data_IF_267569829165
#
_entry.id   IF_267569829165
#
_cell.length_a   1.000
_cell.length_b   1.000
_cell.length_c   1.000
_cell.angle_alpha   90.00
_cell.angle_beta   90.00
_cell.angle_gamma   90.00
#
_symmetry.space_group_name_H-M   'P 1'
#
loop_
_entity.id
_entity.type
_entity.pdbx_description
1 polymer ?
#
# COMPACT_ATOMS: atom_id res chain seq x y z
N UNK A 1 3.19 40.82 -23.81
CA UNK A 1 3.01 41.96 -23.91
C UNK A 1 2.44 42.57 -22.47
N UNK A 2 2.16 43.49 -22.39
CA UNK A 2 1.07 44.07 -21.46
C UNK A 2 -0.21 45.32 -22.53
N UNK A 3 -1.12 46.07 -22.03
CA UNK A 3 -1.20 46.28 -20.93
C UNK A 3 -3.33 46.03 -20.12
N UNK A 4 -3.15 46.14 -18.95
CA UNK A 4 -4.25 47.13 -17.88
C UNK A 4 -5.82 46.88 -18.27
N UNK A 5 -6.43 47.31 -17.51
CA UNK A 5 -6.57 47.36 -15.71
C UNK A 5 -7.90 47.36 -15.37
N UNK A 6 -8.11 47.84 -14.12
CA UNK A 6 -9.50 47.53 -13.07
C UNK A 6 -10.14 49.24 -13.16
N UNK A 7 -11.23 48.12 -12.27
CA UNK A 7 -11.93 49.15 -11.30
C UNK A 7 -12.83 49.01 -10.36
N UNK A 8 -12.83 49.43 -9.02
CA UNK A 8 -13.62 49.47 -7.91
C UNK A 8 -13.69 51.32 -7.78
N UNK A 9 -13.76 51.61 -6.71
CA UNK A 9 -15.25 51.23 -5.60
C UNK A 9 -16.27 52.69 -5.83
N UNK A 10 -17.08 52.16 -4.57
CA UNK A 10 -17.68 53.49 -3.85
C UNK A 10 -18.77 53.27 -3.30
N UNK A 11 -19.49 54.35 -1.83
CA UNK A 11 -20.16 53.77 -0.98
C UNK A 11 -21.25 55.15 -0.57
N UNK A 12 -22.12 54.78 -0.08
CA UNK A 12 -23.12 55.57 0.33
C UNK A 12 -23.96 55.61 1.72
N UNK A 13 -24.37 56.54 2.76
CA UNK A 13 -25.11 56.73 3.84
C UNK A 13 -26.33 57.29 3.77
N UNK A 14 -27.16 56.43 5.42
CA UNK A 14 -27.21 57.85 5.88
C UNK A 14 -28.81 57.77 6.41
N UNK A 15 -29.02 58.00 7.68
CA UNK A 15 -30.21 58.44 8.60
C UNK A 15 -31.27 58.08 9.29
N UNK A 16 -32.07 58.91 10.56
CA UNK A 16 -33.24 58.66 11.46
C UNK A 16 -34.01 59.01 11.13
N UNK A 17 -35.59 58.59 11.75
CA UNK A 17 -36.41 59.33 12.51
C UNK A 17 -37.68 58.50 12.61
N UNK A 18 -38.86 58.93 13.10
CA UNK A 18 -39.14 58.81 14.95
C UNK A 18 -40.09 58.90 15.31
N UNK A 19 -40.52 58.62 16.02
CA UNK A 19 -41.67 58.63 16.93
C UNK A 19 -43.13 59.47 16.55
N UNK A 20 -44.16 59.04 17.40
CA UNK A 20 -45.38 59.97 17.90
C UNK A 20 -46.19 59.73 17.04
N UNK A 21 -47.29 59.87 17.21
CA UNK A 21 -48.59 59.72 18.30
C UNK A 21 -50.10 59.89 18.20
N UNK A 22 -50.90 59.47 18.68
CA UNK A 22 -52.16 59.90 18.86
C UNK A 22 -53.74 59.36 18.28
N UNK A 23 -54.78 59.54 19.70
CA UNK A 23 -56.16 59.20 18.90
C UNK A 23 -56.94 57.75 19.99
N UNK A 24 -57.67 58.18 20.89
CA UNK A 24 -58.75 58.97 20.89
C UNK A 24 -60.15 58.43 20.35
N UNK A 25 -61.15 57.49 21.06
CA UNK A 25 -61.52 58.00 22.44
C UNK A 25 -63.25 56.63 22.56
N UNK A 26 -63.82 56.83 23.41
CA UNK A 26 -64.51 57.89 24.36
C UNK A 26 -65.14 56.98 25.56
N UNK A 27 -65.77 58.05 25.90
CA UNK A 27 -67.41 57.27 27.24
C UNK A 27 -67.00 56.48 28.20
N UNK A 28 -67.35 57.15 29.68
CA UNK A 28 -67.63 56.44 30.60
C UNK A 28 -69.46 56.75 31.00
N UNK A 29 -70.11 56.65 32.27
CA UNK A 29 -69.91 55.97 33.46
C UNK A 29 -70.38 55.69 34.72
N UNK A 30 -69.90 55.83 35.83
CA UNK A 30 -70.75 55.39 37.19
C UNK A 30 -71.06 54.03 37.93
N UNK A 31 -70.69 54.37 39.31
CA UNK A 31 -71.07 53.56 40.56
C UNK A 31 -70.73 52.35 40.82
N UNK A 32 -70.54 52.41 42.21
CA UNK A 32 -70.23 51.03 42.76
C UNK A 32 -71.61 50.77 43.85
N UNK A 33 -71.22 49.91 44.69
CA UNK A 33 -70.74 49.13 45.19
C UNK A 33 -71.35 47.36 45.58
N UNK A 34 -70.69 46.63 46.56
CA UNK A 34 -70.81 45.73 47.40
C UNK A 34 -70.99 44.10 47.06
N UNK A 35 -70.36 43.52 48.10
CA UNK A 35 -69.86 42.09 48.39
C UNK A 35 -70.77 41.16 47.68
N UNK A 36 -70.37 40.01 47.09
CA UNK A 36 -70.54 38.42 47.35
C UNK A 36 -69.82 37.46 47.05
N UNK A 37 -68.91 37.03 47.48
CA UNK A 37 -67.95 35.46 46.35
C UNK A 37 -68.55 34.14 46.48
N UNK A 38 -67.81 33.78 45.16
CA UNK A 38 -67.47 31.97 45.20
C UNK A 38 -67.14 31.21 44.34
N UNK A 39 -67.14 30.65 44.30
CA UNK A 39 -65.87 29.08 44.07
C UNK A 39 -64.60 28.84 43.06
N UNK A 40 -63.52 29.08 43.19
CA UNK A 40 -62.53 28.14 42.36
C UNK A 40 -62.91 28.03 40.86
N UNK A 41 -61.90 27.95 40.44
CA UNK A 41 -61.03 26.90 39.44
C UNK A 41 -59.47 27.29 38.79
N UNK A 42 -58.62 26.83 39.21
CA UNK A 42 -58.04 26.68 38.89
C UNK A 42 -57.45 26.16 37.45
N UNK A 43 -56.35 26.36 36.15
CA UNK A 43 -56.24 26.15 35.08
C UNK A 43 -54.55 25.82 34.94
N UNK A 44 -54.62 24.54 34.24
CA UNK A 44 -53.29 23.93 35.35
C UNK A 44 -52.72 24.27 33.25
N UNK A 45 -51.00 24.56 33.44
CA UNK A 45 -50.31 24.73 32.57
C UNK A 45 -49.76 23.61 32.02
N UNK A 46 -50.39 22.81 30.84
CA UNK A 46 -49.57 22.48 30.16
C UNK A 46 -49.28 23.08 28.22
N UNK A 47 -48.12 23.52 28.62
CA UNK A 47 -47.18 24.10 27.26
C UNK A 47 -46.44 23.81 26.33
N UNK A 48 -45.49 23.14 27.41
CA UNK A 48 -43.67 23.04 26.79
C UNK A 48 -43.85 22.22 26.58
N UNK A 49 -43.37 20.95 27.19
CA UNK A 49 -42.89 19.78 27.43
C UNK A 49 -42.46 18.72 26.27
N UNK A 50 -44.21 18.62 25.97
CA UNK A 50 -44.25 17.77 24.58
C UNK A 50 -43.47 18.72 23.18
N UNK A 51 -43.75 19.84 23.38
CA UNK A 51 -42.85 20.38 21.54
C UNK A 51 -41.28 19.98 22.09
N UNK A 52 -40.68 19.78 23.01
CA UNK A 52 -39.12 19.56 22.87
C UNK A 52 -39.14 18.09 22.67
N UNK A 53 -39.94 17.29 23.34
CA UNK A 53 -39.96 15.55 23.37
C UNK A 53 -39.99 15.38 21.48
N UNK A 54 -41.32 16.12 21.12
CA UNK A 54 -41.33 15.95 19.63
C UNK A 54 -40.25 16.58 18.48
N UNK A 55 -39.38 17.89 19.07
CA UNK A 55 -38.38 17.80 18.35
C UNK A 55 -36.95 17.15 18.85
N UNK A 56 -36.62 16.65 20.20
CA UNK A 56 -35.80 15.03 19.82
C UNK A 56 -35.53 14.67 19.45
N UNK A 57 -37.04 13.85 19.06
CA UNK A 57 -37.52 12.83 18.55
C UNK A 57 -37.35 13.10 17.14
N UNK A 58 -37.49 14.01 16.46
CA UNK A 58 -37.60 14.53 14.84
C UNK A 58 -35.96 14.36 14.55
N UNK A 59 -35.28 15.01 15.60
CA UNK A 59 -33.63 15.07 15.63
C UNK A 59 -33.01 13.52 15.54
N UNK A 60 -33.37 12.88 16.56
CA UNK A 60 -33.17 11.58 16.67
C UNK A 60 -33.94 10.84 15.46
N UNK A 61 -34.63 10.69 15.06
CA UNK A 61 -35.36 10.33 13.13
C UNK A 61 -34.38 10.73 12.44
N UNK A 62 -34.12 12.30 12.36
CA UNK A 62 -33.00 12.64 11.67
C UNK A 62 -31.82 12.40 11.36
N UNK A 63 -31.07 12.08 12.47
CA UNK A 63 -29.79 11.35 12.94
C UNK A 63 -29.65 10.37 12.27
N UNK A 64 -30.73 9.32 12.53
CA UNK A 64 -31.23 7.88 12.32
C UNK A 64 -31.53 7.88 11.01
N UNK A 65 -31.76 8.42 10.28
CA UNK A 65 -32.07 8.39 8.74
C UNK A 65 -30.77 8.89 7.94
N UNK A 66 -29.86 9.98 8.66
CA UNK A 66 -28.53 10.56 7.79
C UNK A 66 -27.54 8.63 8.28
N UNK A 67 -27.51 8.63 9.31
CA UNK A 67 -26.45 6.71 9.92
C UNK A 67 -27.37 5.86 8.40
N UNK A 68 -28.49 5.83 8.55
CA UNK A 68 -29.61 4.47 7.37
C UNK A 68 -29.23 5.29 6.03
N UNK A 69 -28.54 6.36 6.14
CA UNK A 69 -28.61 6.85 4.25
C UNK A 69 -26.85 6.82 4.40
N UNK A 70 -26.46 6.86 5.74
CA UNK A 70 -24.95 7.01 5.44
C UNK A 70 -24.83 4.69 4.71
N UNK A 71 -25.48 4.06 5.75
CA UNK A 71 -25.49 2.37 5.31
C UNK A 71 -25.98 2.25 4.66
N UNK A 72 -26.55 3.05 3.92
CA UNK A 72 -27.29 2.26 2.39
C UNK A 72 -27.06 3.54 1.17
N UNK A 73 -26.01 4.41 1.53
CA UNK A 73 -25.42 5.56 0.70
C UNK A 73 -24.88 5.74 -0.54
N UNK A 74 -23.83 3.78 0.06
CA UNK A 74 -23.01 2.99 -1.18
C UNK A 74 -23.72 2.37 -2.23
N UNK A 75 -24.85 3.16 -3.07
CA UNK A 75 -26.15 2.36 -3.37
C UNK A 75 -25.99 2.42 -4.70
N UNK A 76 -25.40 3.10 -5.66
CA UNK A 76 -24.38 2.61 -7.14
C UNK A 76 -23.40 1.79 -7.24
N UNK A 77 -23.19 0.60 -7.81
CA UNK A 77 -22.31 -0.69 -7.99
C UNK A 77 -21.54 -0.83 -6.55
N UNK A 78 -22.34 -1.79 -5.62
CA UNK A 78 -21.67 -2.64 -5.17
C UNK A 78 -20.64 -3.72 -5.51
N UNK A 79 -19.30 -3.65 -5.42
CA UNK A 79 -18.93 -4.27 -5.85
C UNK A 79 -18.56 -5.97 -5.20
N UNK A 80 -18.66 -7.04 -5.44
CA UNK A 80 -18.68 -8.10 -4.47
C UNK A 80 -17.34 -8.57 -3.66
N UNK A 81 -17.81 -8.60 -2.43
CA UNK A 81 -16.82 -8.91 -0.85
C UNK A 81 -15.40 -9.40 -1.33
N UNK A 82 -14.24 -9.34 -1.61
CA UNK A 82 -12.78 -10.45 -1.51
C UNK A 82 -12.93 -11.28 -0.72
N UNK A 83 -13.14 -12.57 -1.01
CA UNK A 83 -12.82 -13.66 -0.20
C UNK A 83 -11.96 -14.19 0.79
N UNK A 84 -12.56 -14.35 2.13
CA UNK A 84 -11.62 -14.51 3.14
C UNK A 84 -10.49 -16.13 3.23
N UNK A 85 -10.01 -16.10 2.56
CA UNK A 85 -9.36 -17.33 2.04
C UNK A 85 -7.79 -17.20 1.84
N UNK A 86 -7.15 -18.25 1.81
CA UNK A 86 -5.41 -17.98 2.03
C UNK A 86 -5.14 -19.05 0.85
N UNK A 87 -3.42 -18.57 0.92
CA UNK A 87 -2.85 -19.88 -0.35
C UNK A 87 -2.90 -21.20 0.49
N UNK A 88 -2.82 -22.38 -1.02
CA UNK A 88 -2.70 -23.85 -0.66
C UNK A 88 -0.87 -24.08 -0.17
N UNK A 89 -0.09 -23.27 -0.76
CA UNK A 89 1.15 -22.93 0.01
C UNK A 89 1.60 -21.38 0.67
N UNK A 90 2.44 -21.45 1.42
CA UNK A 90 3.40 -19.95 1.67
C UNK A 90 4.64 -20.21 1.60
N UNK A 91 5.31 -19.18 1.45
CA UNK A 91 6.96 -19.26 1.11
C UNK A 91 7.05 -17.66 2.03
N UNK A 92 7.85 -17.55 2.96
CA UNK A 92 8.89 -16.59 3.83
C UNK A 92 9.83 -16.29 3.21
N UNK A 93 10.31 -15.14 2.29
CA UNK A 93 11.62 -15.57 1.16
C UNK A 93 12.24 -14.28 2.26
N UNK A 94 13.14 -14.53 2.95
CA UNK A 94 13.74 -13.94 4.21
C UNK A 94 15.52 -13.56 2.75
N UNK A 95 16.18 -12.61 2.90
CA UNK A 95 17.04 -11.76 2.33
C UNK A 95 17.77 -10.86 3.07
N UNK A 96 18.33 -11.35 4.65
CA UNK A 96 18.40 -10.10 5.36
C UNK A 96 20.10 -9.75 4.74
N UNK A 97 20.90 -10.26 3.97
CA UNK A 97 21.96 -9.49 3.03
C UNK A 97 21.82 -9.26 1.86
N UNK A 98 20.66 -8.63 1.64
CA UNK A 98 19.92 -7.86 0.70
C UNK A 98 20.30 -6.19 0.45
N UNK A 99 21.45 -6.02 -0.68
CA UNK A 99 20.74 -4.54 -0.52
C UNK A 99 19.71 -3.84 -0.71
N UNK A 100 18.86 -4.38 -1.08
CA UNK A 100 17.48 -3.36 -0.29
C UNK A 100 17.16 -3.27 0.85
N UNK A 101 17.14 -4.67 1.93
CA UNK A 101 17.37 -4.15 3.01
C UNK A 101 18.13 -3.56 3.92
N UNK A 102 19.62 -3.59 3.42
CA UNK A 102 20.48 -2.61 3.93
C UNK A 102 20.11 -1.15 3.87
N UNK A 103 19.70 -0.68 2.46
CA UNK A 103 19.06 0.37 2.00
C UNK A 103 18.34 1.41 2.47
N UNK A 104 17.10 0.67 2.67
CA UNK A 104 15.69 0.63 3.14
C UNK A 104 15.07 0.20 4.49
N UNK A 105 15.99 0.07 4.60
CA UNK A 105 15.68 -0.50 6.44
C UNK A 105 14.90 -0.13 7.26
N UNK A 106 14.41 1.06 7.05
CA UNK A 106 13.19 1.67 8.17
C UNK A 106 12.78 2.77 7.32
N UNK A 107 11.49 3.48 7.60
CA UNK A 107 11.00 4.74 7.35
C UNK A 107 11.81 5.99 7.77
N UNK A 108 12.79 5.76 8.56
CA UNK A 108 14.07 7.00 8.58
C UNK A 108 14.73 7.14 7.64
N UNK A 109 15.17 6.03 6.79
CA UNK A 109 16.11 5.95 5.32
C UNK A 109 15.02 6.33 4.63
N UNK A 110 14.16 5.96 4.12
CA UNK A 110 12.81 6.76 3.03
C UNK A 110 11.66 6.99 3.80
N UNK A 111 11.86 8.27 4.02
CA UNK A 111 10.43 8.92 4.83
C UNK A 111 9.62 9.33 3.56
N UNK A 112 9.48 8.29 2.49
CA UNK A 112 8.05 9.24 1.14
C UNK A 112 7.17 7.88 1.18
N UNK A 113 6.05 8.58 1.16
CA UNK A 113 4.65 7.78 1.04
C UNK A 113 4.86 6.80 -0.54
N UNK A 114 4.02 5.67 0.18
CA UNK A 114 3.75 5.18 -1.31
C UNK A 114 2.39 6.07 -2.11
N UNK A 115 2.41 5.86 -3.28
CA UNK A 115 1.32 6.79 -4.41
C UNK A 115 1.19 5.81 -5.40
N UNK A 116 0.15 6.06 -5.83
CA UNK A 116 -0.75 4.85 -7.04
C UNK A 116 -0.14 5.20 -7.99
N UNK A 117 0.33 6.59 -8.71
CA UNK A 117 1.25 6.86 -9.77
C UNK A 117 2.52 6.26 -9.57
N UNK A 118 3.14 5.59 -8.31
CA UNK A 118 4.47 4.45 -8.27
C UNK A 118 3.97 3.48 -8.29
N UNK A 119 3.42 2.65 -7.71
CA UNK A 119 2.85 1.38 -7.29
C UNK A 119 1.73 1.00 -8.62
N UNK A 120 0.82 1.11 -9.28
CA UNK A 120 0.34 0.78 -10.29
C UNK A 120 -0.01 1.54 -11.38
N UNK A 121 0.36 2.24 -11.77
CA UNK A 121 1.55 2.95 -12.57
C UNK A 121 2.03 2.11 -14.33
N UNK A 122 2.49 2.08 -15.26
CA UNK A 122 3.33 2.24 -15.72
C UNK A 122 3.78 1.04 -15.79
N UNK A 123 4.96 0.15 -15.27
CA UNK A 123 5.73 -0.95 -15.22
C UNK A 123 4.23 -1.76 -13.97
N UNK A 124 3.72 -1.01 -13.70
CA UNK A 124 2.53 -2.23 -12.76
C UNK A 124 1.16 -1.79 -13.42
N UNK A 125 1.27 -1.66 -14.70
CA UNK A 125 -0.16 -1.52 -15.35
C UNK A 125 -0.24 -2.99 -16.00
N UNK A 126 1.07 -3.52 -16.71
CA UNK A 126 1.25 -4.92 -17.10
C UNK A 126 2.72 -5.25 -17.05
N UNK A 127 2.98 -6.22 -15.87
CA UNK A 127 3.81 -6.96 -15.08
C UNK A 127 4.12 -8.26 -16.22
N UNK A 128 5.07 -8.16 -17.34
CA UNK A 128 6.27 -9.00 -18.05
C UNK A 128 7.00 -9.64 -17.37
N UNK A 129 6.72 -11.24 -17.41
CA UNK A 129 7.85 -11.68 -16.76
C UNK A 129 8.21 -12.85 -17.58
N UNK A 130 9.62 -13.64 -18.26
CA UNK A 130 9.92 -14.91 -18.90
C UNK A 130 8.63 -14.69 -20.13
N UNK A 131 7.39 -15.33 -20.36
CA UNK A 131 6.60 -15.55 -21.14
C UNK A 131 5.19 -15.46 -20.29
N UNK A 132 5.08 -14.41 -19.40
CA UNK A 132 3.91 -14.89 -18.30
C UNK A 132 3.88 -13.36 -18.64
N UNK A 133 2.84 -11.93 -18.99
CA UNK A 133 1.81 -11.04 -18.74
C UNK A 133 0.76 -10.99 -18.37
N UNK A 134 1.42 -9.58 -17.04
CA UNK A 134 -0.02 -10.22 -16.19
C UNK A 134 -0.82 -8.28 -16.21
N UNK A 135 -2.15 -8.77 -16.56
CA UNK A 135 -2.39 -7.07 -16.55
C UNK A 135 -3.38 -6.99 -15.42
N UNK A 136 -2.70 -5.98 -15.07
CA UNK A 136 -3.71 -4.78 -14.28
C UNK A 136 -5.16 -5.23 -14.15
N UNK A 137 -6.10 -5.31 -13.12
CA UNK A 137 -7.40 -5.16 -13.17
C UNK A 137 -8.48 -4.23 -12.01
N UNK A 138 -7.73 -4.50 -10.79
CA UNK A 138 -8.30 -3.59 -9.65
C UNK A 138 -7.42 -2.68 -8.93
N UNK A 139 -7.11 -2.14 -8.38
CA UNK A 139 -5.99 -1.10 -7.47
C UNK A 139 -6.59 -0.19 -6.66
N UNK A 140 -6.06 -0.56 -5.22
CA UNK A 140 -6.27 0.38 -4.15
C UNK A 140 -4.94 0.65 -3.31
N UNK A 141 -4.75 2.00 -2.35
CA UNK A 141 -4.00 2.48 -1.22
C UNK A 141 -4.70 3.19 -0.26
N UNK A 142 -4.83 2.48 0.65
CA UNK A 142 -5.18 2.74 1.76
C UNK A 142 -4.37 3.09 3.25
N UNK A 143 -4.65 4.07 3.85
CA UNK A 143 -3.74 4.57 5.23
C UNK A 143 -4.55 3.66 6.10
N UNK A 144 -5.67 2.45 6.24
CA UNK A 144 -6.17 1.70 7.35
C UNK A 144 -5.48 0.37 6.93
N UNK A 145 -4.44 -0.56 7.21
CA UNK A 145 -3.74 -1.47 6.75
C UNK A 145 -4.71 -2.23 7.17
N UNK A 146 -5.64 -2.31 7.92
CA UNK A 146 -6.38 -3.33 8.55
C UNK A 146 -7.77 -3.83 7.74
N UNK A 147 -7.93 -2.73 6.14
CA UNK A 147 -8.78 -2.85 5.01
C UNK A 147 -7.91 -4.22 4.65
N UNK A 148 -6.48 -4.26 4.55
CA UNK A 148 -5.83 -4.55 3.59
C UNK A 148 -5.92 -6.30 3.77
N UNK A 149 -6.53 -6.70 5.12
CA UNK A 149 -6.18 -8.21 5.50
C UNK A 149 -7.45 -8.70 6.00
N UNK A 150 -7.40 -10.06 6.34
CA UNK A 150 -8.61 -10.48 6.77
C UNK A 150 -7.68 -11.17 7.94
N UNK A 151 -8.57 -11.59 9.58
CA UNK A 151 -8.03 -12.28 10.50
C UNK A 151 -7.18 -11.36 11.75
N UNK A 152 -7.39 -11.61 12.88
CA UNK A 152 -7.37 -10.89 14.06
C UNK A 152 -5.59 -11.17 13.64
N UNK A 153 -4.70 -12.20 14.02
CA UNK A 153 -3.30 -12.52 14.41
C UNK A 153 -2.34 -11.00 13.07
N UNK A 154 -2.91 -11.37 11.80
CA UNK A 154 -2.22 -10.47 10.74
C UNK A 154 -2.59 -8.86 11.37
N UNK A 155 -3.97 -8.62 11.66
CA UNK A 155 -4.15 -7.14 12.23
C UNK A 155 -3.66 -6.64 13.30
N UNK A 156 -3.71 -7.60 14.00
CA UNK A 156 -2.21 -7.35 15.83
C UNK A 156 -1.00 -7.25 14.70
N UNK A 157 -0.55 -7.64 13.95
CA UNK A 157 0.58 -7.62 13.53
C UNK A 157 1.32 -6.20 12.95
N UNK A 158 0.31 -6.15 11.87
CA UNK A 158 0.16 -4.71 11.34
C UNK A 158 0.24 -3.72 11.94
N UNK A 159 -0.54 -3.70 13.06
CA UNK A 159 -1.19 -2.69 13.96
C UNK A 159 0.89 -2.68 14.93
N UNK A 160 0.91 -3.67 15.54
CA UNK A 160 2.52 -3.76 15.93
C UNK A 160 3.39 -3.50 15.06
N UNK A 161 3.85 -3.25 13.99
CA UNK A 161 4.62 -2.94 13.22
C UNK A 161 4.72 -1.64 12.52
N UNK A 162 3.63 -1.03 13.74
CA UNK A 162 2.94 0.45 13.25
C UNK A 162 2.54 0.59 11.43
N UNK A 163 1.89 -0.35 10.73
CA UNK A 163 1.51 0.00 9.19
C UNK A 163 1.09 1.21 9.22
N UNK A 164 1.52 2.57 7.98
CA UNK A 164 0.89 3.38 7.68
C UNK A 164 0.10 3.48 6.54
N UNK A 165 0.43 2.53 5.48
CA UNK A 165 -0.21 2.09 4.56
C UNK A 165 -0.10 0.65 3.46
N UNK A 166 -1.31 0.79 3.52
CA UNK A 166 -0.95 -0.93 2.27
C UNK A 166 -1.72 -0.72 0.65
N UNK A 167 -1.14 -0.58 -0.01
CA UNK A 167 -1.57 -0.79 -1.30
C UNK A 167 -1.48 -2.33 -1.62
N UNK A 168 -2.79 -2.54 -2.70
CA UNK A 168 -3.63 -3.64 -2.90
C UNK A 168 -3.62 -3.70 -4.47
N UNK A 169 -3.45 -5.13 -5.18
CA UNK A 169 -3.39 -5.17 -6.61
C UNK A 169 -3.86 -6.21 -7.37
N UNK A 170 -4.79 -6.08 -8.11
CA UNK A 170 -5.11 -8.06 -8.91
C UNK A 170 -4.57 -7.48 -10.23
N UNK A 171 -4.12 -8.73 -10.37
CA UNK A 171 -3.75 -9.27 -11.59
C UNK A 171 -4.53 -10.26 -12.53
N UNK A 172 -4.45 -10.32 -13.95
CA UNK A 172 -4.52 -11.78 -14.83
C UNK A 172 -3.71 -11.45 -16.12
N UNK A 173 -3.20 -13.01 -16.13
CA UNK A 173 -2.92 -13.70 -17.44
C UNK A 173 -3.50 -14.43 -18.11
N UNK A 174 -3.27 -14.81 -19.33
CA UNK A 174 -3.74 -15.84 -20.19
C UNK A 174 -3.83 -17.56 -19.08
N UNK A 175 -3.12 -17.61 -18.60
CA UNK A 175 -3.60 -19.04 -17.87
C UNK A 175 -3.09 -18.39 -15.97
N UNK A 176 -3.30 -17.70 -15.42
CA UNK A 176 -3.04 -17.31 -14.00
C UNK A 176 -4.27 -15.91 -13.77
N UNK A 177 -4.35 -16.14 -12.50
CA UNK A 177 -5.07 -15.08 -11.49
C UNK A 177 -4.26 -14.61 -10.21
N UNK A 178 -3.81 -13.39 -9.67
CA UNK A 178 -3.35 -13.36 -8.04
C UNK A 178 -3.63 -11.80 -7.62
N UNK A 179 -3.34 -11.61 -6.51
CA UNK A 179 -2.91 -10.62 -5.56
C UNK A 179 -1.57 -10.12 -5.37
N UNK A 180 -1.30 -9.17 -5.17
CA UNK A 180 0.02 -8.63 -5.33
C UNK A 180 -0.18 -7.79 -4.02
N UNK A 181 0.11 -7.67 -2.78
CA UNK A 181 0.13 -6.61 -1.75
C UNK A 181 1.47 -5.82 -1.22
N UNK A 182 1.44 -4.35 -0.77
CA UNK A 182 2.64 -3.81 -0.33
C UNK A 182 2.40 -3.39 0.89
N UNK A 183 2.99 -3.34 2.04
CA UNK A 183 2.50 -3.36 3.07
C UNK A 183 3.75 -1.69 3.99
N UNK A 184 3.93 -0.98 4.14
CA UNK A 184 4.59 0.46 4.62
C UNK A 184 4.87 0.47 6.07
N UNK A 185 5.53 -0.27 7.03
CA UNK A 185 6.15 -0.85 8.39
C UNK A 185 6.70 -0.03 8.70
N UNK A 186 7.35 -0.01 9.91
CA UNK A 186 8.37 0.95 10.68
C UNK A 186 9.56 0.23 9.93
N UNK A 187 9.95 -1.00 9.96
CA UNK A 187 11.09 -1.28 9.79
C UNK A 187 11.10 -2.75 8.94
N UNK A 188 12.80 -3.48 8.35
CA UNK A 188 12.47 -4.73 7.57
C UNK A 188 12.29 -5.96 9.07
N UNK A 189 12.20 -5.60 10.59
CA UNK A 189 12.03 -6.76 11.51
C UNK A 189 11.17 -6.76 11.48
N UNK A 190 10.01 -4.99 11.45
CA UNK A 190 8.32 -5.25 11.70
C UNK A 190 8.15 -5.91 10.42
N UNK A 191 8.48 -6.10 9.11
CA UNK A 191 7.95 -6.62 7.80
C UNK A 191 8.10 -8.28 8.03
N UNK A 192 9.19 -8.86 8.51
CA UNK A 192 9.35 -10.20 9.29
C UNK A 192 8.58 -10.25 9.92
N UNK A 193 7.81 -10.04 10.98
CA UNK A 193 7.03 -10.19 12.16
C UNK A 193 5.66 -10.17 11.76
N UNK A 194 5.25 -9.33 10.40
CA UNK A 194 3.53 -9.21 10.17
C UNK A 194 3.98 -10.69 8.97
N UNK A 195 4.96 -11.31 8.56
CA UNK A 195 5.12 -12.26 7.39
C UNK A 195 4.31 -13.65 8.07
N UNK A 196 5.49 -13.75 9.23
CA UNK A 196 5.13 -15.34 10.18
C UNK A 196 3.98 -14.97 10.92
N UNK A 197 3.53 -13.55 10.78
CA UNK A 197 1.63 -13.45 11.33
C UNK A 197 0.74 -14.30 10.66
N UNK A 198 1.51 -14.43 9.07
CA UNK A 198 0.50 -14.47 8.04
C UNK A 198 0.64 -16.76 7.82
N UNK A 199 1.95 -17.01 8.83
CA UNK A 199 1.83 -18.24 8.69
C UNK A 199 1.18 -19.12 9.59
N UNK A 200 0.09 -20.34 8.85
CA UNK A 200 -0.06 -21.85 9.54
C UNK A 200 0.33 -21.69 10.60
N UNK A 201 0.08 -21.68 11.66
CA UNK A 201 1.08 -22.99 12.94
C UNK A 201 1.23 -24.54 12.39
N UNK A 202 2.01 -24.67 12.86
CA UNK A 202 2.56 -26.59 12.27
C UNK A 202 1.93 -27.24 13.34
N UNK A 203 0.63 -27.60 12.72
CA UNK A 203 -0.61 -28.67 13.67
C UNK A 203 0.50 -29.92 13.22
N UNK A 204 1.03 -30.39 14.53
CA UNK A 204 1.35 -31.83 14.44
C UNK A 204 0.41 -33.04 14.19
N UNK A 205 0.23 -33.42 13.13
CA UNK A 205 -0.24 -34.55 12.20
C UNK A 205 -0.86 -35.61 13.34
N UNK A 206 -0.32 -36.00 14.52
CA UNK A 206 -0.45 -36.90 15.85
C UNK A 206 -1.55 -36.10 16.72
N UNK A 207 -2.68 -35.69 16.13
CA UNK A 207 -3.63 -34.80 16.94
C UNK A 207 -3.88 -35.48 18.20
N UNK A 208 -4.02 -33.93 19.18
CA UNK A 208 -4.17 -34.16 20.62
C UNK A 208 -5.87 -34.07 20.59
N UNK A 209 -6.72 -35.25 20.18
CA UNK A 209 -7.67 -36.00 20.76
C UNK A 209 -8.65 -34.71 22.02
N UNK A 210 -8.91 -32.87 21.03
CA UNK A 210 -9.48 -32.19 21.95
C UNK A 210 -9.04 -31.09 22.38
N UNK A 211 -7.97 -30.52 21.60
CA UNK A 211 -7.74 -29.04 21.17
C UNK A 211 -8.21 -28.47 20.20
N UNK A 212 -8.93 -27.41 20.09
CA UNK A 212 -10.08 -26.97 19.22
C UNK A 212 -8.69 -26.77 18.09
N UNK A 213 -8.91 -26.71 16.70
CA UNK A 213 -8.33 -26.29 15.33
C UNK A 213 -7.35 -24.78 15.37
N UNK A 214 -6.40 -24.62 15.28
CA UNK A 214 -6.06 -23.15 15.22
C UNK A 214 -6.38 -21.90 15.14
N UNK A 215 -6.66 -21.51 15.43
CA UNK A 215 -7.35 -20.06 14.58
C UNK A 215 -6.49 -19.40 13.44
N UNK A 216 -7.91 -19.67 12.10
CA UNK A 216 -7.03 -19.54 10.88
C UNK A 216 -6.10 -17.39 11.22
N UNK A 217 -4.62 -17.09 11.01
CA UNK A 217 -4.02 -16.29 10.75
C UNK A 217 -4.54 -15.10 10.32
N UNK A 218 -5.50 -15.52 9.22
CA UNK A 218 -5.33 -14.68 8.39
C UNK A 218 -4.66 -13.95 7.02
N UNK A 219 -5.04 -13.75 6.34
CA UNK A 219 -4.36 -13.43 4.93
C UNK A 219 -4.80 -11.97 4.00
N UNK A 220 -3.86 -11.71 3.35
CA UNK A 220 -4.38 -10.43 2.44
C UNK A 220 -5.46 -10.99 1.47
N UNK A 221 -6.26 -9.78 1.17
CA UNK A 221 -7.64 -9.95 0.50
C UNK A 221 -7.09 -9.48 -0.98
N UNK A 222 -8.08 -9.51 -1.86
CA UNK A 222 -7.80 -8.72 -2.75
C UNK A 222 -8.67 -7.50 -2.77
N UNK A 223 -8.39 -6.45 -3.39
CA UNK A 223 -9.29 -4.87 -3.23
C UNK A 223 -10.87 -5.55 -3.56
N UNK A 224 -11.07 -6.14 -4.26
CA UNK A 224 -12.78 -6.59 -5.08
C UNK A 224 -12.43 -7.98 -5.02
N UNK A 225 -13.60 -8.62 -5.12
CA UNK A 225 -14.39 -10.26 -5.51
C UNK A 225 -14.42 -10.40 -6.55
N UNK A 226 -14.47 -9.34 -8.02
CA UNK A 226 -15.08 -9.42 -8.94
C UNK A 226 -14.24 -10.87 -9.78
N UNK A 227 -14.65 -11.60 -11.18
CA UNK A 227 -14.28 -12.65 -11.50
C UNK A 227 -13.04 -12.29 -12.22
N UNK A 228 -12.28 -13.04 -11.89
CA UNK A 228 -12.07 -14.54 -10.96
C UNK A 228 -11.86 -14.25 -9.73
N UNK A 229 -11.43 -13.28 -8.69
CA UNK A 229 -11.12 -13.07 -7.36
C UNK A 229 -12.15 -13.65 -6.86
N UNK A 230 -13.39 -14.00 -7.00
CA UNK A 230 -14.55 -14.56 -6.32
C UNK A 230 -14.30 -16.04 -5.52
N UNK A 231 -13.07 -16.71 -6.33
CA UNK A 231 -12.49 -17.63 -6.38
C UNK A 231 -10.93 -18.05 -6.19
N UNK A 232 -10.45 -17.20 -5.39
CA UNK A 232 -9.16 -17.05 -4.96
C UNK A 232 -9.11 -17.68 -3.81
N UNK A 233 -8.20 -18.97 -3.54
CA UNK A 233 -8.28 -19.84 -2.54
C UNK A 233 -9.19 -21.26 -2.44
N UNK A 234 -10.12 -21.26 -3.74
CA UNK A 234 -10.77 -22.47 -3.54
C UNK A 234 -9.66 -23.43 -4.44
N UNK A 235 -8.76 -22.98 -5.24
CA UNK A 235 -7.87 -23.70 -6.26
C UNK A 235 -6.35 -23.76 -5.58
N UNK A 236 -5.90 -24.69 -6.55
CA UNK A 236 -4.21 -24.65 -5.39
C UNK A 236 -3.62 -23.18 -6.13
N UNK A 237 -3.69 -22.56 -5.42
CA UNK A 237 -2.68 -21.09 -5.05
C UNK A 237 -1.79 -21.31 -4.18
N UNK A 238 -0.53 -20.69 -4.88
CA UNK A 238 0.91 -20.30 -4.12
C UNK A 238 0.82 -18.99 -3.68
N UNK A 239 1.73 -18.58 -2.58
CA UNK A 239 2.33 -16.93 -2.22
C UNK A 239 3.72 -17.64 -1.54
N UNK A 240 4.51 -15.94 -1.79
CA UNK A 240 5.53 -15.98 -1.55
C UNK A 240 5.15 -14.50 -0.86
N UNK A 241 5.81 -14.09 0.63
CA UNK A 241 6.03 -12.71 1.35
C UNK A 241 7.43 -12.77 1.17
N UNK A 242 7.94 -11.25 0.73
CA UNK A 242 9.52 -10.85 0.71
C UNK A 242 9.66 -9.68 1.19
N UNK A 243 10.04 -9.79 2.15
CA UNK A 243 10.77 -8.48 2.76
C UNK A 243 11.52 -7.66 1.71
N UNK A 244 11.68 -6.00 1.59
CA UNK A 244 12.08 -5.47 0.70
C UNK A 244 12.02 -4.23 1.41
N UNK A 245 13.05 -4.14 2.36
CA UNK A 245 13.56 -2.92 3.31
C UNK A 245 12.52 -3.07 4.26
N UNK A 246 12.05 -1.99 4.94
CA UNK A 246 10.74 -1.63 5.89
C UNK A 246 9.12 -1.75 5.03
N UNK A 247 9.23 -2.55 3.69
CA UNK A 247 8.19 -2.76 2.83
C UNK A 247 7.95 -4.36 2.82
N UNK A 248 6.87 -4.90 3.12
CA UNK A 248 6.49 -6.63 2.87
C UNK A 248 5.83 -6.41 1.68
N UNK A 249 6.36 -6.96 0.78
CA UNK A 249 5.64 -8.03 -0.69
C UNK A 249 4.96 -8.61 -0.13
N UNK A 250 3.65 -9.12 -0.52
CA UNK A 250 2.98 -10.32 -0.82
C UNK A 250 2.72 -10.73 -2.05
N UNK A 251 2.81 -11.62 -2.27
CA UNK A 251 2.21 -12.10 -4.08
C UNK A 251 1.43 -13.21 -3.91
N UNK A 252 0.51 -13.49 -4.38
CA UNK A 252 -0.50 -14.76 -4.26
C UNK A 252 -0.84 -15.19 -5.71
N UNK A 253 -0.71 -16.48 -6.54
CA UNK A 253 -0.57 -16.67 -7.80
C UNK A 253 -1.66 -17.81 -8.04
N UNK A 254 -3.03 -17.59 -8.38
CA UNK A 254 -3.44 -19.29 -8.76
C UNK A 254 -3.92 -19.48 -10.27
N UNK A 255 -3.95 -20.80 -10.84
CA UNK A 255 -4.16 -20.89 -12.27
C UNK A 255 -5.59 -20.94 -12.07
N UNK A 256 -5.88 -20.11 -13.69
CA UNK A 256 -7.78 -19.77 -13.83
C UNK A 256 -8.53 -21.12 -13.82
N UNK A 257 -8.34 -22.28 -14.07
CA UNK A 257 -8.69 -23.77 -14.56
C UNK A 257 -8.11 -24.47 -13.31
N UNK A 258 -7.57 -24.21 -12.18
CA UNK A 258 -7.64 -25.36 -10.63
C UNK A 258 -8.80 -24.93 -10.11
N UNK A 259 -9.51 -26.07 -10.18
CA UNK A 259 -11.27 -25.89 -8.89
C UNK A 259 -10.40 -26.72 -7.77
N UNK A 260 -9.34 -26.70 -7.30
CA UNK A 260 -9.59 -27.72 -5.77
C UNK A 260 -7.72 -27.32 -5.17
N UNK A 261 -7.67 -27.31 -3.85
CA UNK A 261 -6.60 -26.72 -3.74
C UNK A 261 -5.45 -28.49 -3.58
N UNK A 262 -6.46 -29.64 -3.64
CA UNK A 262 -5.24 -30.59 -4.56
C UNK A 262 -4.65 -30.75 -5.64
N UNK A 263 -4.88 -29.21 -6.74
CA UNK A 263 -4.65 -29.69 -8.24
C UNK A 263 -2.65 -29.06 -8.65
N UNK A 264 -2.53 -29.76 -7.33
CA UNK A 264 -0.57 -29.28 -7.12
C UNK A 264 0.16 -29.09 -8.23
N UNK A 265 0.45 -28.16 -8.53
CA UNK A 265 1.00 -27.25 -9.96
C UNK A 265 2.72 -26.57 -9.86
N UNK A 266 3.33 -26.44 -10.28
CA UNK A 266 4.28 -25.82 -10.32
C UNK A 266 4.18 -24.11 -10.55
N UNK A 267 3.89 -23.51 -9.41
CA UNK A 267 3.51 -21.30 -9.41
C UNK A 267 4.95 -20.98 -9.45
N UNK A 268 5.93 -21.45 -9.28
CA UNK A 268 7.53 -20.90 -9.42
C UNK A 268 7.64 -19.36 -10.21
N UNK A 269 7.67 -20.00 -11.71
CA UNK A 269 7.54 -18.82 -12.85
C UNK A 269 6.37 -17.64 -12.72
N UNK A 270 5.21 -17.62 -12.25
CA UNK A 270 4.59 -17.09 -12.24
C UNK A 270 4.32 -16.18 -10.78
N UNK A 271 4.94 -16.70 -9.83
CA UNK A 271 5.37 -16.29 -8.50
C UNK A 271 6.44 -14.97 -8.51
N UNK A 272 7.67 -15.41 -9.23
CA UNK A 272 8.65 -14.65 -9.98
C UNK A 272 8.16 -14.08 -10.77
N UNK A 273 7.16 -13.65 -11.69
CA UNK A 273 6.27 -12.72 -12.71
C UNK A 273 6.00 -11.69 -11.87
N UNK A 274 4.74 -12.16 -10.75
CA UNK A 274 4.04 -11.18 -10.21
C UNK A 274 4.43 -10.53 -9.21
N UNK A 275 6.04 -11.00 -8.49
CA UNK A 275 6.93 -10.46 -7.62
C UNK A 275 7.82 -9.10 -8.31
N UNK A 276 7.82 -8.81 -9.00
CA UNK A 276 8.01 -7.68 -10.16
C UNK A 276 7.29 -6.39 -9.68
N UNK A 277 6.30 -6.81 -9.43
CA UNK A 277 5.15 -5.73 -8.64
C UNK A 277 6.18 -4.67 -7.73
N UNK A 278 7.22 -5.18 -6.98
CA UNK A 278 8.11 -4.26 -6.25
C UNK A 278 9.25 -3.63 -7.15
N UNK A 279 9.19 -3.50 -7.94
CA UNK A 279 9.74 -2.48 -9.49
C UNK A 279 9.74 -1.10 -8.81
N UNK A 280 8.78 -0.19 -8.39
CA UNK A 280 9.15 1.10 -7.61
C UNK A 280 10.24 0.83 -6.98
N UNK A 281 10.11 -0.01 -5.77
CA UNK A 281 11.11 -0.39 -4.35
C UNK A 281 12.75 -0.09 -5.33
N UNK A 282 12.64 -1.04 -6.07
CA UNK A 282 14.22 -0.58 -7.21
C UNK A 282 14.43 0.62 -7.60
N UNK A 283 13.46 1.11 -7.75
CA UNK A 283 13.62 2.74 -8.44
C UNK A 283 14.41 3.74 -7.23
N UNK A 284 13.85 3.56 -5.88
CA UNK A 284 13.85 4.23 -4.59
C UNK A 284 15.03 3.49 -4.36
N UNK A 285 15.66 2.42 -4.28
CA UNK A 285 16.51 1.56 -3.85
C UNK A 285 17.92 3.20 -4.69
N UNK A 286 17.97 2.69 -6.22
CA UNK A 286 18.80 3.33 -7.24
C UNK A 286 18.95 5.15 -6.89
N UNK A 287 17.63 5.89 -6.32
CA UNK A 287 17.98 7.14 -5.79
C UNK A 287 18.86 6.99 -4.64
N UNK A 288 18.56 6.91 -3.54
CA UNK A 288 19.00 6.73 -2.69
C UNK A 288 20.73 6.45 -2.67
N UNK A 289 21.05 5.49 -3.63
CA UNK A 289 22.52 5.40 -3.41
C UNK A 289 23.26 6.57 -4.45
N UNK A 290 22.66 7.10 -5.22
CA UNK A 290 23.42 8.30 -5.86
C UNK A 290 24.42 8.12 -6.87
N UNK A 291 24.84 8.77 -7.46
CA UNK A 291 26.31 8.18 -7.95
C UNK A 291 27.23 8.44 -7.48
N UNK A 292 27.47 8.84 -6.25
CA UNK A 292 28.72 9.11 -5.57
C UNK A 292 29.50 7.43 -5.44
N UNK A 293 28.20 6.04 -5.38
CA UNK A 293 29.02 4.94 -4.57
C UNK A 293 29.84 4.05 -6.16
N UNK A 294 29.57 4.74 -7.18
CA UNK A 294 30.24 4.12 -8.09
C UNK A 294 31.25 4.03 -9.03
N UNK A 295 32.11 5.49 -8.46
CA UNK A 295 33.24 5.39 -8.56
C UNK A 295 34.23 5.23 -7.25
N UNK A 296 33.75 4.90 -6.20
CA UNK A 296 34.76 4.05 -5.18
C UNK A 296 35.44 2.80 -5.11
N UNK A 297 36.19 3.08 -6.60
CA UNK A 297 37.37 1.84 -6.77
C UNK A 297 38.29 2.51 -7.36
N UNK A 298 39.08 3.20 -7.28
CA UNK A 298 40.03 3.92 -8.12
C UNK A 298 41.78 4.48 -7.26
N UNK A 299 41.57 3.81 -5.85
CA UNK A 299 43.00 4.70 -5.08
C UNK A 299 44.05 3.46 -5.56
N UNK A 300 44.96 3.97 -6.14
CA UNK A 300 46.19 3.37 -7.00
C UNK A 300 47.30 4.70 -5.92
N UNK A 301 47.84 4.42 -5.01
CA UNK A 301 48.66 4.92 -4.07
C UNK A 301 49.98 5.63 -4.73
N UNK A 302 49.61 6.52 -4.61
CA UNK A 302 50.93 7.74 -4.94
C UNK A 302 51.28 8.63 -3.66
N UNK A 303 52.15 8.37 -2.91
CA UNK A 303 52.71 8.97 -2.08
C UNK A 303 53.93 10.69 -2.70
N UNK A 304 54.02 11.67 -1.81
CA UNK A 304 54.26 12.81 -2.21
C UNK A 304 55.75 12.95 -2.48
N UNK A 305 56.25 13.64 -3.48
CA UNK A 305 57.57 13.90 -3.80
C UNK A 305 58.04 15.82 -3.82
N UNK A 306 58.68 15.23 -3.01
CA UNK A 306 59.29 17.28 -2.70
C UNK A 306 60.31 18.08 -4.04
N UNK A 307 60.64 19.13 -4.44
CA UNK A 307 61.54 20.33 -4.68
C UNK A 307 61.46 19.99 -6.16
N UNK A 308 61.81 20.92 -7.18
CA UNK A 308 62.00 21.48 -8.20
C UNK A 308 60.91 22.86 -9.27
N UNK A 309 61.89 23.53 -8.35
CA UNK A 309 61.76 25.17 -9.28
C UNK A 309 61.80 25.19 -10.73
N UNK A 310 61.30 25.43 -11.84
CA UNK A 310 61.52 25.50 -13.03
C UNK A 310 60.73 26.61 -13.65
N UNK A 311 61.42 27.72 -13.85
CA UNK A 311 60.49 28.72 -15.19
C UNK A 311 60.86 28.37 -16.46
N UNK A 312 59.49 28.88 -17.40
CA UNK A 312 59.46 28.69 -18.40
C UNK A 312 57.91 29.59 -19.61
N UNK A 313 58.40 30.70 -19.97
CA UNK A 313 57.82 31.22 -20.49
C UNK A 313 57.46 31.07 -22.20
N UNK A 314 56.45 30.81 -22.37
CA UNK A 314 55.92 30.33 -24.27
C UNK A 314 54.89 31.00 -24.72
N UNK A 315 54.54 31.65 -25.41
CA UNK A 315 53.35 32.39 -25.92
C UNK A 315 53.42 31.30 -27.16
N UNK A 316 52.20 31.04 -27.55
CA UNK A 316 51.62 30.02 -29.12
C UNK A 316 50.45 29.67 -29.14
N UNK A 317 49.21 31.12 -29.68
CA UNK A 317 47.91 30.65 -29.83
C UNK A 317 48.04 29.86 -31.35
N UNK A 318 46.58 29.85 -32.30
CA UNK A 318 46.32 28.84 -32.66
C UNK A 318 46.07 28.85 -34.20
N UNK A 319 45.90 26.92 -34.55
CA UNK A 319 45.09 27.07 -36.16
C UNK A 319 45.23 25.38 -36.01
N UNK A 320 44.12 24.86 -36.07
CA UNK A 320 42.96 24.47 -37.00
C UNK A 320 43.41 24.18 -38.10
N UNK A 321 42.12 23.08 -39.16
CA UNK A 321 42.58 22.36 -40.32
C UNK A 321 42.98 21.79 -40.35
N UNK A 322 42.37 20.29 -40.72
CA UNK A 322 43.44 18.91 -41.40
C UNK A 322 42.33 17.91 -41.92
N UNK A 323 41.70 17.72 -42.31
CA UNK A 323 41.08 16.46 -42.82
C UNK A 323 41.47 15.43 -44.04
N UNK A 324 42.05 14.45 -43.81
CA UNK A 324 42.20 13.45 -44.82
C UNK A 324 42.58 12.06 -44.75
N UNK A 325 41.00 11.02 -44.72
CA UNK A 325 41.18 10.37 -45.85
C UNK A 325 42.10 9.42 -46.24
N UNK A 326 41.94 7.90 -45.46
CA UNK A 326 42.89 6.73 -46.41
C UNK A 326 42.08 5.20 -46.32
N UNK A 327 41.77 4.84 -47.52
CA UNK A 327 40.74 3.99 -47.46
C UNK A 327 42.04 2.31 -48.03
N UNK A 328 41.69 1.31 -46.79
CA UNK A 328 42.07 0.26 -47.42
C UNK A 328 40.67 -0.84 -47.60
N UNK A 329 41.43 -1.56 -48.37
CA UNK A 329 39.59 -3.26 -48.84
C UNK A 329 40.53 -4.12 -48.17
N UNK A 330 39.62 -4.88 -47.93
CA UNK A 330 39.88 -6.54 -48.07
C UNK A 330 40.24 -7.19 -46.74
N UNK A 331 39.57 -8.53 -45.97
CA UNK A 331 39.13 -9.20 -46.69
C UNK A 331 38.48 -10.56 -46.17
N UNK A 332 37.27 -11.02 -46.10
CA UNK A 332 36.87 -11.85 -44.48
C UNK A 332 37.24 -13.03 -44.78
N UNK A 333 37.22 -13.59 -43.39
CA UNK A 333 37.59 -14.84 -43.11
C UNK A 333 37.08 -15.06 -41.43
N UNK A 334 36.27 -16.16 -40.29
CA UNK A 334 35.95 -17.45 -41.19
C UNK A 334 35.54 -18.02 -40.01
N UNK A 335 34.56 -18.48 -39.74
CA UNK A 335 33.67 -19.17 -38.89
C UNK A 335 34.38 -19.92 -37.56
N UNK A 336 34.50 -20.16 -36.46
CA UNK A 336 34.56 -21.02 -35.42
C UNK A 336 33.78 -20.83 -34.31
N UNK A 337 33.08 -22.05 -34.04
CA UNK A 337 32.39 -21.44 -32.50
C UNK A 337 33.11 -21.73 -31.66
N UNK A 338 32.69 -20.92 -30.81
CA UNK A 338 32.90 -20.46 -28.99
C UNK A 338 31.88 -21.60 -28.63
N UNK A 339 33.18 -22.96 -28.04
CA UNK A 339 32.08 -23.70 -27.12
C UNK A 339 32.33 -23.17 -25.46
N UNK A 340 31.28 -22.92 -24.85
CA UNK A 340 30.84 -22.69 -23.59
C UNK A 340 31.90 -23.52 -22.74
N UNK A 341 32.78 -22.95 -21.52
CA UNK A 341 33.44 -23.94 -20.90
C UNK A 341 32.96 -24.40 -20.14
N UNK A 342 32.78 -25.51 -19.51
CA UNK A 342 31.96 -26.99 -18.49
C UNK A 342 31.89 -26.14 -17.11
N UNK A 343 30.62 -26.37 -17.07
CA UNK A 343 30.73 -26.48 -15.40
C UNK A 343 31.41 -26.85 -14.75
N UNK A 344 32.09 -26.50 -13.18
CA UNK A 344 32.87 -27.95 -12.51
C UNK A 344 31.57 -28.13 -11.36
N UNK A 345 30.97 -29.25 -11.09
CA UNK A 345 30.23 -30.00 -9.95
C UNK A 345 31.33 -29.79 -9.01
N UNK A 346 30.71 -28.84 -8.11
CA UNK A 346 30.96 -29.03 -6.60
C UNK A 346 30.85 -30.30 -6.34
N UNK A 347 31.57 -31.21 -5.34
CA UNK A 347 31.72 -32.48 -4.82
C UNK A 347 30.35 -32.52 -3.90
N UNK A 348 29.59 -33.69 -3.81
CA UNK A 348 28.52 -33.70 -2.76
C UNK A 348 29.01 -33.98 -1.03
N UNK A 349 28.47 -32.96 -0.01
CA UNK A 349 29.32 -32.98 1.40
C UNK A 349 28.41 -34.37 1.79
N UNK A 350 29.62 -35.15 2.72
CA UNK A 350 29.29 -36.26 3.13
C UNK A 350 28.82 -36.18 4.20
N UNK A 351 27.52 -37.50 3.65
CA UNK A 351 26.50 -37.82 5.25
C UNK A 351 27.08 -38.22 7.09
N UNK A 352 26.68 -37.77 7.72
CA UNK A 352 27.16 -37.07 9.36
C UNK A 352 26.73 -39.24 9.31
N UNK A 353 27.83 -39.87 10.78
CA UNK A 353 27.96 -41.03 11.18
C UNK A 353 26.76 -41.32 11.77
N UNK A 354 26.26 -42.69 11.59
CA UNK A 354 25.33 -42.93 13.12
C UNK A 354 25.98 -43.48 14.18
N UNK A 355 25.23 -43.21 15.00
CA UNK A 355 25.56 -42.99 16.61
C UNK A 355 24.91 -44.23 16.88
N UNK A 356 25.69 -46.01 17.20
CA UNK A 356 25.24 -47.29 17.71
C UNK A 356 24.55 -46.51 19.47
N UNK A 357 23.38 -46.80 20.08
CA UNK A 357 23.30 -46.52 20.90
C UNK A 357 24.42 -47.67 22.33
N UNK A 358 24.72 -47.17 23.20
CA UNK A 358 25.93 -47.80 23.88
C UNK A 358 25.36 -48.41 25.29
N UNK A 359 25.29 -49.36 25.29
CA UNK A 359 25.10 -50.39 26.23
C UNK A 359 26.08 -50.61 27.74
N UNK A 360 25.02 -50.04 28.01
CA UNK A 360 25.80 -49.84 30.24
C UNK A 360 24.31 -50.31 31.01
N UNK A 361 24.16 -51.41 31.69
CA UNK A 361 24.71 -51.39 32.96
C UNK A 361 24.35 -50.75 34.37
#
# INVERSE_FOLDING_TARGET
MSPSEPSEPGPGRRRKNSESDTGQAERSPHESPRRAGSRRKESPRFGLVPKILVGVLALALIALGVVLVVQRGVGEDSAEAAPETRPALYNLRLNDSSEMNRVLNSREDDQRPLNEGELFERNNEEISSQSIDFTLRDSELTEDCSEAVWGTRVQEALTTAECTQAGRATYVSEAYFGVAAIFNLVDTEAGQGVAEAMELPETDEEGAEGEEPPEDPGFVLAPSGEEPFDRLGEGYGAADAIISGHYLVVVWVQPRESESVDDRVTLSSPLVALANFRDPLYRRLVELRGPSETEGSGTGEGAPGDGGAGTGTGEGAPGDGGAGTGTGEGAPGGGTGGAEPPVQEEPLTQEPPVQEPGSGQ
#
